data_IF_364104258212
#
_entry.id   IF_364104258212
#
_cell.length_a   1.000
_cell.length_b   1.000
_cell.length_c   1.000
_cell.angle_alpha   90.00
_cell.angle_beta   90.00
_cell.angle_gamma   90.00
#
_symmetry.space_group_name_H-M   'P 1'
#
loop_
_entity.id
_entity.type
_entity.pdbx_description
1 polymer ?
#
# COMPACT_ATOMS: atom_id res chain seq x y z
N UNK A 1 -6.09 8.37 -7.88
CA UNK A 1 -4.57 8.19 -8.30
C UNK A 1 -4.93 6.08 -8.02
N UNK A 2 -3.88 5.80 -8.67
CA UNK A 2 -3.85 3.96 -8.53
C UNK A 2 -2.43 3.72 -8.21
N UNK A 3 -1.39 3.08 -6.77
CA UNK A 3 -0.42 3.20 -6.87
C UNK A 3 -0.64 1.32 -7.40
N UNK A 4 0.52 0.78 -8.30
CA UNK A 4 0.79 -0.51 -8.63
C UNK A 4 1.76 -0.69 -8.14
N UNK A 5 2.43 -2.03 -7.38
CA UNK A 5 3.58 -2.75 -7.49
C UNK A 5 3.68 -3.88 -6.85
N UNK A 6 4.11 -4.63 -6.79
CA UNK A 6 4.94 -5.68 -6.96
C UNK A 6 5.59 -6.25 -5.53
N UNK A 7 5.21 -7.39 -4.57
CA UNK A 7 5.64 -7.63 -3.50
C UNK A 7 6.67 -8.61 -4.05
N UNK A 8 8.04 -9.26 -3.78
CA UNK A 8 8.62 -10.23 -4.01
C UNK A 8 8.96 -11.09 -2.97
N UNK A 9 8.99 -12.29 -3.17
CA UNK A 9 9.57 -13.64 -2.32
C UNK A 9 10.41 -14.10 -2.37
N UNK A 10 12.10 -14.06 -1.88
CA UNK A 10 13.13 -14.34 -2.08
C UNK A 10 13.39 -15.05 -1.54
N UNK A 11 12.51 -15.18 0.06
CA UNK A 11 13.74 -16.31 0.66
C UNK A 11 12.86 -17.19 0.65
N UNK A 12 13.36 -18.54 1.75
CA UNK A 12 12.88 -19.73 1.70
C UNK A 12 11.35 -19.79 2.11
N UNK A 13 10.52 -19.00 2.61
CA UNK A 13 9.42 -19.32 3.45
C UNK A 13 8.55 -18.88 2.53
N UNK A 14 7.38 -19.42 3.13
CA UNK A 14 5.79 -18.84 2.68
C UNK A 14 5.70 -17.47 3.38
N UNK A 15 5.25 -16.04 2.42
CA UNK A 15 5.18 -15.26 3.14
C UNK A 15 3.64 -14.96 3.66
N UNK A 16 3.17 -14.95 4.97
CA UNK A 16 1.63 -14.67 5.38
C UNK A 16 1.29 -12.77 5.28
N UNK A 17 -0.18 -12.56 4.35
CA UNK A 17 0.13 -11.24 4.82
C UNK A 17 -1.05 -10.94 6.31
N UNK A 18 -2.04 -11.37 6.37
CA UNK A 18 -2.81 -11.34 7.63
C UNK A 18 -2.98 -9.91 8.12
N UNK A 19 -2.29 -9.35 9.24
CA UNK A 19 -2.82 -8.10 9.10
C UNK A 19 -1.15 -7.22 9.03
N UNK A 20 -0.38 -7.95 8.98
CA UNK A 20 1.25 -7.03 8.89
C UNK A 20 0.99 -5.97 7.59
N UNK A 21 0.21 -6.05 6.88
CA UNK A 21 0.07 -4.80 5.75
C UNK A 21 -1.34 -3.57 5.90
N UNK A 22 -1.99 -4.01 7.34
CA UNK A 22 -3.71 -3.14 7.63
C UNK A 22 -2.85 -1.94 8.32
N UNK A 23 -4.35 -1.10 8.19
CA UNK A 23 -4.16 0.03 9.25
C UNK A 23 -4.57 -0.23 10.38
N UNK A 24 -3.94 -0.14 11.44
CA UNK A 24 -3.82 0.07 12.99
C UNK A 24 -5.52 0.42 13.35
N UNK A 25 -5.59 1.53 12.82
CA UNK A 25 -7.39 2.04 13.41
C UNK A 25 -8.01 1.08 12.38
N UNK A 26 -7.86 0.17 11.41
CA UNK A 26 -8.78 -0.64 10.47
C UNK A 26 -8.28 -2.26 10.29
N UNK A 27 -7.47 -2.62 11.11
CA UNK A 27 -6.68 -3.91 11.03
C UNK A 27 -7.70 -5.25 10.65
N UNK A 28 -9.03 -5.33 11.46
CA UNK A 28 -10.00 -6.45 11.00
C UNK A 28 -10.65 -6.58 9.83
N UNK A 29 -10.89 -4.68 9.69
CA UNK A 29 -11.48 -4.87 7.76
C UNK A 29 -10.41 -5.63 7.03
N UNK A 30 -8.91 -4.84 7.57
CA UNK A 30 -7.76 -4.83 6.34
C UNK A 30 -7.20 -6.47 6.50
N UNK A 31 -7.59 -7.18 7.31
CA UNK A 31 -7.23 -8.70 6.73
C UNK A 31 -6.81 -8.93 5.61
N UNK A 32 -5.93 -9.74 5.45
CA UNK A 32 -5.20 -10.33 4.34
C UNK A 32 -4.86 -9.13 2.73
N UNK A 33 -4.99 -7.42 2.97
CA UNK A 33 -5.12 -6.38 2.09
C UNK A 33 -3.60 -5.99 3.00
N UNK A 34 -3.56 -4.60 1.47
CA UNK A 34 -2.45 -3.88 2.14
C UNK A 34 -3.18 -2.47 1.99
N UNK A 35 -4.24 -2.69 3.59
CA UNK A 35 -4.47 -1.21 3.65
C UNK A 35 -4.09 0.04 4.28
N UNK A 36 -3.05 -0.85 4.65
CA UNK A 36 -2.43 -0.08 5.57
C UNK A 36 -1.24 0.88 4.98
N UNK A 37 -0.95 0.99 3.55
CA UNK A 37 -0.13 1.54 2.87
C UNK A 37 -0.66 2.94 2.54
N UNK A 38 0.09 4.14 2.97
CA UNK A 38 0.05 5.14 3.11
C UNK A 38 1.36 6.23 2.01
N UNK A 39 0.57 7.32 1.55
CA UNK A 39 1.53 8.08 0.71
C UNK A 39 2.04 9.36 1.28
N UNK A 40 2.89 10.13 1.24
CA UNK A 40 3.75 11.30 2.03
C UNK A 40 4.42 12.14 1.22
N UNK A 41 3.42 13.46 1.18
CA UNK A 41 4.56 14.50 0.42
C UNK A 41 5.22 15.38 1.31
N UNK A 42 6.19 14.94 1.58
CA UNK A 42 7.67 15.59 2.19
C UNK A 42 7.79 16.93 2.25
N UNK A 43 7.56 17.39 1.32
CA UNK A 43 7.41 18.92 0.81
C UNK A 43 6.23 19.84 1.44
N UNK A 44 5.18 19.24 1.14
CA UNK A 44 3.73 19.71 1.92
C UNK A 44 3.58 19.01 3.40
N UNK A 45 4.53 18.19 3.84
CA UNK A 45 3.63 17.32 5.34
C UNK A 45 2.66 17.32 5.17
N UNK A 46 1.91 16.15 4.11
CA UNK A 46 0.55 16.08 3.79
C UNK A 46 0.68 13.94 3.49
N UNK A 47 -0.14 13.46 4.35
CA UNK A 47 -0.51 12.39 4.45
C UNK A 47 -1.30 11.85 3.08
N UNK A 48 -1.83 10.67 2.44
CA UNK A 48 -2.63 10.21 1.82
C UNK A 48 -2.57 8.37 1.97
N UNK A 49 -3.77 8.48 2.31
CA UNK A 49 -4.26 7.23 3.10
C UNK A 49 -5.28 6.47 1.56
N UNK A 50 -5.28 5.11 2.37
CA UNK A 50 -6.08 4.49 1.14
C UNK A 50 -7.43 4.45 0.86
N UNK A 51 -8.10 4.64 -0.36
CA UNK A 51 -9.35 5.37 -0.12
C UNK A 51 -10.64 4.11 -0.04
N UNK A 52 -11.38 4.48 0.79
CA UNK A 52 -12.04 3.09 1.24
C UNK A 52 -13.70 3.64 1.03
N UNK A 53 -14.43 2.31 1.11
CA UNK A 53 -15.81 2.80 0.60
C UNK A 53 -16.90 2.78 1.42
N UNK A 54 -18.06 3.03 1.43
CA UNK A 54 -19.19 3.25 2.52
C UNK A 54 -19.17 1.93 3.42
N UNK A 55 -18.42 0.79 3.50
CA UNK A 55 -18.16 -0.33 4.51
C UNK A 55 -16.96 -0.12 5.26
N UNK A 56 -16.32 0.99 5.20
CA UNK A 56 -14.77 1.03 5.71
C UNK A 56 -13.77 -0.22 4.97
N UNK A 57 -14.18 -0.54 3.90
CA UNK A 57 -13.06 -1.63 3.34
C UNK A 57 -12.05 -0.85 2.26
N UNK A 58 -10.86 -1.04 2.23
CA UNK A 58 -10.27 -0.45 1.01
C UNK A 58 -10.57 -0.95 -0.06
N UNK A 59 -10.23 0.45 -0.85
CA UNK A 59 -9.89 0.40 -2.69
C UNK A 59 -8.52 -0.34 -2.39
N UNK A 60 -8.48 -1.47 -2.73
CA UNK A 60 -7.07 -1.84 -2.67
C UNK A 60 -7.11 -3.90 -2.96
N UNK A 61 -5.90 -4.03 -2.93
CA UNK A 61 -5.65 -5.55 -3.13
C UNK A 61 -6.10 -6.58 -2.42
N UNK A 62 -6.87 -7.31 -1.78
CA UNK A 62 -7.70 -7.75 -0.96
C UNK A 62 -7.67 -9.64 -1.12
N UNK A 63 -8.32 -10.15 -0.24
CA UNK A 63 -7.83 -11.74 -0.22
C UNK A 63 -6.73 -12.28 -0.56
N UNK A 64 -5.79 -11.60 -0.33
CA UNK A 64 -3.58 -12.19 -0.25
C UNK A 64 -3.32 -13.05 0.54
N UNK A 65 -3.69 -14.31 0.48
CA UNK A 65 -3.40 -15.19 1.28
C UNK A 65 -2.11 -15.39 1.34
N UNK A 66 -0.91 -15.94 0.76
CA UNK A 66 0.15 -16.34 0.96
C UNK A 66 0.99 -15.99 -0.39
N UNK A 67 2.33 -15.45 -0.19
CA UNK A 67 3.27 -15.14 -1.56
C UNK A 67 4.11 -16.69 -0.86
N UNK A 68 4.32 -17.41 -2.28
CA UNK A 68 5.11 -18.67 -2.18
C UNK A 68 6.54 -18.42 -2.07
N UNK A 69 7.30 -19.00 -1.73
CA UNK A 69 8.88 -18.71 -1.47
C UNK A 69 9.17 -18.26 -3.65
N UNK A 70 10.18 -17.61 -3.72
CA UNK A 70 10.58 -17.33 -5.07
C UNK A 70 9.67 -17.05 -6.62
N UNK A 71 8.31 -16.30 -5.69
CA UNK A 71 7.38 -15.65 -6.38
C UNK A 71 7.21 -14.06 -6.20
N UNK A 72 6.36 -13.78 -7.18
CA UNK A 72 5.52 -12.07 -6.84
C UNK A 72 4.02 -12.26 -6.83
N UNK A 73 3.66 -10.74 -6.22
CA UNK A 73 2.63 -10.81 -6.52
C UNK A 73 2.17 -9.38 -6.77
N UNK A 74 1.43 -8.85 -7.58
CA UNK A 74 1.22 -7.81 -8.10
C UNK A 74 0.13 -7.39 -7.04
N UNK A 75 0.12 -6.04 -6.55
CA UNK A 75 -0.94 -5.38 -5.43
C UNK A 75 -0.85 -3.72 -5.89
N UNK A 76 -2.01 -3.50 -5.89
CA UNK A 76 -2.58 -2.14 -6.38
C UNK A 76 -3.10 -1.64 -5.04
N UNK A 77 -3.41 -0.16 -5.05
CA UNK A 77 -4.53 0.77 -3.97
C UNK A 77 -4.68 1.85 -4.46
N UNK A 78 -5.83 2.58 -4.41
CA UNK A 78 -6.20 3.97 -4.76
C UNK A 78 -6.08 4.79 -3.68
N UNK A 79 -6.33 5.81 -3.99
CA UNK A 79 -5.85 7.07 -3.32
C UNK A 79 -6.01 8.05 -4.14
N UNK A 80 -6.64 9.38 -3.15
CA UNK A 80 -6.73 10.69 -3.37
C UNK A 80 -5.34 11.31 -4.27
N UNK A 81 -6.12 11.82 -5.52
CA UNK A 81 -4.90 12.49 -6.26
C UNK A 81 -4.17 13.64 -5.37
N UNK A 82 -2.78 13.67 -5.15
CA UNK A 82 -2.19 14.99 -5.11
C UNK A 82 -2.41 16.20 -5.77
N UNK A 83 -2.68 17.78 -5.44
CA UNK A 83 -1.98 18.39 -6.21
C UNK A 83 -1.33 18.35 -7.57
N UNK A 84 -1.73 19.16 -8.49
CA UNK A 84 -0.89 19.04 -9.60
C UNK A 84 0.63 19.46 -9.19
N UNK A 85 0.63 20.48 -8.63
CA UNK A 85 1.95 20.69 -8.64
C UNK A 85 3.19 19.57 -7.59
N UNK A 86 2.64 18.47 -7.00
CA UNK A 86 3.31 17.66 -6.31
C UNK A 86 3.67 16.77 -7.41
N UNK A 87 4.90 16.29 -7.73
CA UNK A 87 5.20 15.57 -9.10
C UNK A 87 6.01 14.69 -8.25
N UNK A 88 6.49 14.17 -7.23
CA UNK A 88 7.01 13.17 -6.45
C UNK A 88 6.36 12.68 -4.82
N UNK A 89 6.43 11.55 -4.76
CA UNK A 89 5.77 11.30 -3.30
C UNK A 89 6.49 9.81 -2.68
N UNK A 90 6.64 9.72 -1.30
CA UNK A 90 6.93 8.92 -0.92
C UNK A 90 5.98 7.45 -0.46
N UNK A 91 6.43 6.20 -0.61
CA UNK A 91 5.52 5.45 -0.59
C UNK A 91 5.65 4.43 0.86
N UNK A 92 5.11 4.93 1.99
CA UNK A 92 5.20 3.70 3.02
C UNK A 92 4.05 2.49 3.33
N UNK A 93 5.01 1.83 3.38
CA UNK A 93 4.44 0.34 3.60
C UNK A 93 4.83 -0.26 4.46
N UNK A 94 4.03 -1.04 5.21
CA UNK A 94 4.35 -1.51 6.56
C UNK A 94 5.15 -2.58 6.71
N UNK A 95 6.34 -2.36 7.91
CA UNK A 95 6.88 -3.42 8.08
C UNK A 95 8.32 -2.92 7.05
N UNK A 96 7.98 -2.34 5.90
CA UNK A 96 8.88 -1.72 4.70
C UNK A 96 9.53 -0.27 5.22
N UNK A 97 10.86 0.08 4.98
CA UNK A 97 11.22 1.42 4.67
C UNK A 97 10.40 2.33 3.94
N UNK A 98 10.33 3.34 3.92
CA UNK A 98 10.16 4.45 2.88
C UNK A 98 10.33 4.67 1.54
N UNK A 99 9.84 4.08 0.29
CA UNK A 99 10.37 4.54 -0.88
C UNK A 99 10.17 5.92 -1.28
N UNK A 100 11.32 6.89 -1.42
CA UNK A 100 11.00 8.11 -1.57
C UNK A 100 11.15 8.49 -2.98
N UNK A 101 10.91 9.78 -3.11
CA UNK A 101 11.05 10.69 -4.88
C UNK A 101 10.56 9.33 -6.15
N UNK A 102 9.34 9.13 -5.71
CA UNK A 102 8.86 8.19 -6.65
C UNK A 102 8.25 9.46 -7.41
N UNK A 103 8.35 9.39 -9.06
CA UNK A 103 7.25 10.35 -9.55
C UNK A 103 5.94 9.63 -9.48
N UNK A 104 4.99 10.85 -10.03
CA UNK A 104 3.55 11.08 -10.03
C UNK A 104 3.35 10.93 -11.02
N UNK A 105 2.68 10.02 -12.00
CA UNK A 105 2.15 9.62 -13.45
C UNK A 105 1.11 10.11 -13.68
N UNK A 106 0.60 10.91 -14.30
CA UNK A 106 -1.12 11.81 -14.30
C UNK A 106 -1.27 10.96 -15.83
#
# INVERSE_FOLDING_TARGET
MTLKFALVNDGPDKLSFGYDFADEANHIKDYDSIGGVNLVDSAGKKKYFVVRDTENACLCSRGIKDVNPKSRTNLWAKFPAPPDDVQKISIVIPHFGPIDDVPISR
#
